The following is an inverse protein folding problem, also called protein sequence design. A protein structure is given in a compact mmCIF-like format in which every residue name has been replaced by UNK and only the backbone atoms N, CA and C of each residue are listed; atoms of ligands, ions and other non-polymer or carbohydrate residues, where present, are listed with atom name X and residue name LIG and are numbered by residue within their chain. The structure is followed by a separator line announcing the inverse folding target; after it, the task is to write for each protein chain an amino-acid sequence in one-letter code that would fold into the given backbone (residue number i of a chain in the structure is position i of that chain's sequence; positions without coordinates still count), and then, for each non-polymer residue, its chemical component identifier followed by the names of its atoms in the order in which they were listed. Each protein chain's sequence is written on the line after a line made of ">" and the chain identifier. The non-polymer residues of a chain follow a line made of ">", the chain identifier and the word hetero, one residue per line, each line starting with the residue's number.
data_IF_014132459796
#
_entry.id   IF_014132459796
#
_cell.length_a   1.000
_cell.length_b   1.000
_cell.length_c   1.000
_cell.angle_alpha   90.00
_cell.angle_beta   90.00
_cell.angle_gamma   90.00
#
_symmetry.space_group_name_H-M   'P 1'
#
loop_
_entity.id
_entity.type
_entity.pdbx_description
1 polymer ?
#
# COMPACT_ATOMS: atom_id res chain seq x y z
N UNK A 1 -4.58 19.39 7.25
CA UNK A 1 -5.21 18.47 6.59
C UNK A 1 -4.32 18.32 5.61
N UNK A 2 -4.61 16.84 4.69
CA UNK A 2 -4.32 16.20 3.29
C UNK A 2 -4.28 17.26 1.97
N UNK A 3 -3.29 17.10 1.42
CA UNK A 3 -3.24 17.99 0.19
C UNK A 3 -3.27 17.09 -1.42
N UNK A 4 -4.73 16.02 -1.53
CA UNK A 4 -3.76 15.27 -2.26
C UNK A 4 -4.01 16.05 -3.74
N UNK A 5 -2.49 15.60 -4.27
CA UNK A 5 -2.01 16.18 -5.75
C UNK A 5 -2.89 15.27 -7.12
N UNK A 6 -2.01 15.95 -8.31
CA UNK A 6 -2.37 15.19 -9.49
C UNK A 6 -1.26 13.93 -9.20
N UNK A 7 -0.37 14.33 -8.73
CA UNK A 7 0.75 13.19 -8.41
C UNK A 7 -0.26 12.03 -7.62
N UNK A 8 -0.58 11.80 -6.72
CA UNK A 8 -1.36 11.55 -5.58
C UNK A 8 -2.68 10.78 -6.70
N UNK A 9 -3.25 11.08 -7.48
CA UNK A 9 -4.06 10.64 -8.16
C UNK A 9 -3.67 9.68 -9.40
N UNK A 10 -3.20 10.08 -9.91
CA UNK A 10 -2.09 9.07 -11.07
C UNK A 10 -2.08 7.76 -10.26
N UNK A 11 -1.11 7.63 -9.38
CA UNK A 11 -0.46 6.79 -8.37
C UNK A 11 -1.58 5.62 -7.95
N UNK A 12 -2.63 6.33 -7.55
CA UNK A 12 -4.18 5.77 -7.26
C UNK A 12 -4.38 4.76 -8.51
N UNK A 13 -4.68 5.56 -9.85
CA UNK A 13 -5.14 4.69 -10.87
C UNK A 13 -4.20 4.12 -11.26
N UNK A 14 -3.09 3.91 -10.98
CA UNK A 14 -1.89 2.92 -11.47
C UNK A 14 -2.22 1.53 -10.60
N UNK A 15 -2.67 1.89 -9.65
CA UNK A 15 -3.03 0.76 -8.63
C UNK A 15 -4.05 0.18 -8.89
N UNK A 16 -5.20 1.38 -9.04
CA UNK A 16 -6.18 -0.07 -9.73
C UNK A 16 -6.56 -0.35 -11.07
N UNK A 17 -5.24 0.11 -11.88
CA UNK A 17 -5.28 -0.82 -13.02
C UNK A 17 -4.19 -1.49 -12.89
N UNK A 18 -3.43 -2.16 -12.34
CA UNK A 18 -3.06 -3.12 -12.03
C UNK A 18 -3.89 -3.84 -11.47
N UNK A 19 -4.34 -3.83 -10.24
CA UNK A 19 -5.50 -4.82 -9.28
C UNK A 19 -6.62 -5.26 -10.42
N UNK A 20 -6.96 -4.34 -11.25
CA UNK A 20 -7.98 -4.68 -12.40
C UNK A 20 -7.16 -5.83 -13.20
N UNK A 21 -6.34 -5.69 -13.88
CA UNK A 21 -5.40 -5.94 -14.93
C UNK A 21 -4.92 -7.68 -14.75
N UNK A 22 -4.31 -7.97 -13.17
CA UNK A 22 -3.90 -9.25 -12.67
C UNK A 22 -4.72 -9.60 -11.36
N UNK A 23 -5.77 -9.78 -11.33
CA UNK A 23 -6.81 -10.62 -10.51
C UNK A 23 -6.14 -12.45 -10.10
N UNK A 24 -5.43 -12.48 -10.75
CA UNK A 24 -4.71 -14.05 -10.92
C UNK A 24 -3.68 -14.13 -10.38
N UNK A 25 -2.92 -12.57 -10.29
CA UNK A 25 -1.41 -12.44 -9.49
C UNK A 25 -1.19 -12.25 -8.10
N UNK A 26 -0.71 -13.52 -7.32
CA UNK A 26 -0.60 -13.60 -6.32
C UNK A 26 0.71 -13.45 -5.46
N UNK A 27 0.70 -12.99 -4.39
CA UNK A 27 2.23 -12.62 -4.01
C UNK A 27 3.04 -13.44 -3.53
N UNK A 28 4.30 -13.97 -4.13
CA UNK A 28 4.86 -15.13 -3.96
C UNK A 28 6.12 -14.93 -2.95
N UNK A 29 6.06 -15.37 -1.56
CA UNK A 29 6.61 -15.31 -0.57
C UNK A 29 8.11 -16.20 -0.41
N UNK A 30 9.34 -16.01 -0.73
CA UNK A 30 10.20 -17.45 -0.98
C UNK A 30 10.72 -17.50 0.35
N UNK A 31 10.83 -18.82 0.53
CA UNK A 31 11.62 -19.16 2.09
C UNK A 31 13.08 -18.84 1.64
N UNK A 32 13.40 -18.45 0.72
CA UNK A 32 15.05 -18.40 0.65
C UNK A 32 14.90 -16.72 0.54
N UNK A 33 14.20 -15.84 0.86
CA UNK A 33 14.70 -14.45 1.41
C UNK A 33 15.57 -14.03 2.16
N UNK A 34 16.58 -13.46 2.11
CA UNK A 34 17.24 -12.74 3.54
C UNK A 34 16.14 -12.28 4.65
N UNK A 35 16.92 -13.01 5.59
CA UNK A 35 16.20 -12.69 6.97
C UNK A 35 16.17 -11.06 7.41
N UNK A 36 15.14 -10.43 6.89
CA UNK A 36 15.21 -9.00 6.85
C UNK A 36 13.65 -8.52 7.69
N UNK A 37 13.63 -8.04 8.76
CA UNK A 37 12.27 -7.84 9.37
C UNK A 37 11.81 -6.19 8.28
N UNK A 38 11.12 -6.11 7.59
CA UNK A 38 9.93 -5.47 7.42
C UNK A 38 9.01 -4.85 8.05
N UNK A 39 8.63 -4.20 9.12
CA UNK A 39 7.46 -3.77 9.33
C UNK A 39 6.91 -2.79 8.70
N UNK A 40 5.33 -2.57 8.44
CA UNK A 40 4.77 -1.58 7.74
C UNK A 40 3.23 -1.38 8.82
N UNK A 41 2.71 -0.10 9.85
CA UNK A 41 1.67 0.04 10.05
C UNK A 41 1.27 0.58 9.03
N UNK A 42 -0.47 0.32 9.43
CA UNK A 42 -1.07 1.11 8.36
C UNK A 42 -1.39 2.72 9.12
N UNK A 43 -1.49 3.54 8.54
CA UNK A 43 -2.16 5.27 8.80
C UNK A 43 -3.47 5.00 9.06
N UNK A 44 -4.12 4.46 9.83
CA UNK A 44 -5.84 4.39 10.27
C UNK A 44 -5.30 6.01 11.38
N UNK A 45 -6.35 6.35 11.03
CA UNK A 45 -6.34 7.47 12.60
C UNK A 45 -6.83 7.03 13.67
N UNK A 46 -7.06 5.74 13.66
CA UNK A 46 -8.30 5.18 14.73
C UNK A 46 -7.52 5.14 16.10
N UNK A 47 -6.13 5.94 16.19
CA UNK A 47 -5.30 5.34 17.41
C UNK A 47 -5.28 7.19 18.04
N UNK A 48 -6.14 8.28 17.50
CA UNK A 48 -5.77 9.75 17.89
C UNK A 48 -6.78 9.90 18.82
N UNK A 49 -5.93 9.58 20.16
CA UNK A 49 -6.95 9.83 21.52
C UNK A 49 -6.64 11.16 21.62
N UNK A 50 -5.86 12.64 21.30
CA UNK A 50 -5.66 13.97 21.61
C UNK A 50 -6.81 14.40 20.58
N UNK A 51 -7.90 14.54 20.09
CA UNK A 51 -8.69 15.46 19.88
C UNK A 51 -9.94 15.96 20.71
#
# INVERSE_FOLDING_TARGET
>A
MHRPTTRHWEAIKRVLRYLKGTPHFGIFISAHTPLTLHAYADADWAGDIDT
#
